data_IF_940942083925
#
_entry.id   IF_940942083925
#
_cell.length_a   1.000
_cell.length_b   1.000
_cell.length_c   1.000
_cell.angle_alpha   90.00
_cell.angle_beta   90.00
_cell.angle_gamma   90.00
#
_symmetry.space_group_name_H-M   'P 1'
#
loop_
_entity.id
_entity.type
_entity.pdbx_description
1 polymer ?
#
# COMPACT_ATOMS: atom_id res chain seq x y z
N UNK A 1 6.60 14.51 -15.51
CA UNK A 1 7.47 14.81 -16.83
C UNK A 1 7.45 13.84 -18.07
N UNK A 2 6.94 12.09 -17.77
CA UNK A 2 6.63 11.37 -18.29
C UNK A 2 5.61 11.37 -19.64
N UNK A 3 4.53 11.86 -18.87
CA UNK A 3 2.91 12.19 -19.47
C UNK A 3 3.31 13.44 -20.70
N UNK A 4 3.89 14.07 -20.59
CA UNK A 4 4.40 15.29 -21.46
C UNK A 4 4.27 14.80 -23.09
N UNK A 5 5.03 13.96 -23.37
CA UNK A 5 5.29 13.44 -24.72
C UNK A 5 3.99 12.54 -25.13
N UNK A 6 3.28 12.06 -24.31
CA UNK A 6 2.21 11.12 -24.63
C UNK A 6 0.92 11.90 -24.96
N UNK A 7 0.80 13.49 -24.62
CA UNK A 7 -0.48 14.24 -24.38
C UNK A 7 -0.08 14.66 -26.38
N UNK A 8 1.12 15.05 -26.57
CA UNK A 8 0.80 15.74 -27.95
C UNK A 8 0.43 14.71 -29.07
N UNK A 9 0.72 13.24 -28.56
CA UNK A 9 0.07 12.11 -29.69
C UNK A 9 -1.18 11.99 -29.39
N UNK A 10 -1.27 11.72 -28.26
CA UNK A 10 -3.09 11.71 -27.68
C UNK A 10 -3.90 12.54 -28.55
N UNK A 11 -3.65 13.76 -28.42
CA UNK A 11 -4.28 15.17 -29.21
C UNK A 11 -4.79 14.76 -30.55
N UNK A 12 -3.60 14.61 -31.21
CA UNK A 12 -3.24 14.31 -32.65
C UNK A 12 -4.47 13.43 -33.18
N UNK A 13 -3.87 12.09 -33.01
CA UNK A 13 -3.88 11.11 -33.23
C UNK A 13 -5.69 10.47 -32.95
N UNK A 14 -6.26 11.07 -31.79
CA UNK A 14 -7.70 10.46 -31.22
C UNK A 14 -8.46 11.22 -31.40
N UNK A 15 -8.64 12.41 -31.77
CA UNK A 15 -9.67 13.59 -32.38
C UNK A 15 -10.00 14.12 -30.20
N UNK A 16 -8.90 13.99 -30.35
CA UNK A 16 -8.43 14.95 -28.71
C UNK A 16 -9.22 13.94 -27.74
N UNK A 17 -9.50 12.68 -27.70
CA UNK A 17 -10.04 12.14 -26.71
C UNK A 17 -9.33 10.98 -25.50
N UNK A 18 -8.93 11.04 -24.66
CA UNK A 18 -8.24 10.40 -23.74
C UNK A 18 -8.84 9.75 -22.66
N UNK A 19 -7.97 9.13 -21.42
CA UNK A 19 -8.72 8.70 -20.01
C UNK A 19 -7.16 9.30 -19.50
N UNK A 20 -7.59 10.06 -18.59
CA UNK A 20 -6.92 10.15 -17.33
C UNK A 20 -7.19 9.33 -16.38
N UNK A 21 -6.41 8.38 -15.66
CA UNK A 21 -6.64 8.22 -13.80
C UNK A 21 -5.98 9.13 -13.63
N UNK A 22 -6.77 9.88 -11.95
CA UNK A 22 -6.30 10.86 -11.55
C UNK A 22 -6.22 10.40 -10.09
N UNK A 23 -5.32 10.85 -8.94
CA UNK A 23 -5.09 10.80 -7.63
C UNK A 23 -4.90 12.10 -7.24
N UNK A 24 -6.19 12.67 -6.10
CA UNK A 24 -6.17 14.45 -5.88
C UNK A 24 -5.77 15.37 -7.53
N UNK A 25 -4.38 16.15 -7.37
CA UNK A 25 -4.19 16.97 -7.79
C UNK A 25 -3.00 16.20 -9.13
N UNK A 26 -2.43 14.99 -8.76
CA UNK A 26 -1.95 14.04 -9.80
C UNK A 26 -2.44 13.42 -11.05
N UNK A 27 -1.62 13.12 -12.19
CA UNK A 27 -2.43 12.02 -13.15
C UNK A 27 -1.21 11.01 -13.04
N UNK A 28 -2.15 10.09 -12.90
CA UNK A 28 -1.20 9.05 -13.08
C UNK A 28 -0.97 7.58 -14.01
N UNK A 29 -1.78 8.04 -14.43
CA UNK A 29 -2.09 7.41 -16.41
C UNK A 29 -2.63 8.49 -16.82
N UNK A 30 -2.43 8.63 -18.52
CA UNK A 30 -2.79 9.02 -19.68
C UNK A 30 -2.82 8.73 -20.83
N UNK A 31 -3.88 7.90 -21.18
CA UNK A 31 -3.65 6.98 -22.52
C UNK A 31 -5.39 7.29 -23.17
N UNK A 32 -5.02 6.27 -24.11
CA UNK A 32 -6.23 6.24 -25.19
C UNK A 32 -7.40 5.72 -24.28
N UNK A 33 -8.63 6.22 -24.69
CA UNK A 33 -10.01 5.80 -24.26
C UNK A 33 -10.30 4.12 -24.06
N UNK A 34 -9.88 3.37 -23.35
CA UNK A 34 -10.35 1.94 -23.00
C UNK A 34 -11.10 1.34 -21.78
N UNK A 35 -11.78 0.67 -21.55
CA UNK A 35 -12.57 0.14 -20.48
C UNK A 35 -12.09 -0.86 -19.85
N UNK A 36 -10.94 -0.55 -19.83
CA UNK A 36 -10.05 -1.41 -18.45
C UNK A 36 -10.25 -1.47 -16.79
N UNK A 37 -10.41 -2.24 -16.14
CA UNK A 37 -10.88 -1.48 -14.89
C UNK A 37 -9.79 -0.40 -14.13
N UNK A 38 -10.13 0.02 -13.15
CA UNK A 38 -9.35 0.87 -12.35
C UNK A 38 -9.87 0.49 -10.74
N UNK A 39 -8.38 -0.30 -10.18
CA UNK A 39 -8.75 -1.06 -9.82
C UNK A 39 -7.97 -0.22 -8.24
N UNK A 40 -8.45 -0.50 -6.75
CA UNK A 40 -7.24 -0.27 -5.53
C UNK A 40 -7.55 -1.91 -4.88
N UNK A 41 -6.20 -1.62 -3.98
CA UNK A 41 -6.29 -2.40 -2.83
C UNK A 41 -6.28 -2.13 -1.75
N UNK A 42 -6.93 -2.62 -0.58
CA UNK A 42 -6.45 -1.81 0.68
C UNK A 42 -6.13 -3.38 1.69
N UNK A 43 -4.70 -3.13 2.83
CA UNK A 43 -4.14 -3.80 3.71
C UNK A 43 -4.49 -3.55 5.13
N UNK A 44 -5.12 -4.81 5.42
CA UNK A 44 -4.35 -4.42 7.23
C UNK A 44 -3.51 -5.69 7.95
N UNK A 45 -2.48 -4.89 7.98
CA UNK A 45 -1.52 -5.52 8.37
C UNK A 45 -1.42 -5.50 10.37
N UNK A 46 -1.91 -6.82 10.41
CA UNK A 46 -2.22 -7.44 11.74
C UNK A 46 -0.90 -8.04 12.12
N UNK A 47 -0.55 -8.03 13.46
CA UNK A 47 0.81 -8.67 14.11
C UNK A 47 0.68 -10.00 13.64
N UNK A 48 -0.76 -10.81 13.84
CA UNK A 48 -0.72 -12.14 12.96
C UNK A 48 -0.47 -12.60 11.89
N UNK A 49 -2.35 -11.68 11.61
CA UNK A 49 -2.40 -12.04 9.97
C UNK A 49 -2.26 -11.28 9.33
N UNK A 50 -2.67 -10.53 7.86
CA UNK A 50 -2.30 -9.36 7.19
C UNK A 50 -3.75 -10.10 6.17
N UNK A 51 -4.75 -9.33 6.25
CA UNK A 51 -6.03 -9.09 5.27
C UNK A 51 -5.76 -8.25 4.29
N UNK A 52 -6.12 -8.45 3.33
CA UNK A 52 -6.13 -7.95 1.78
C UNK A 52 -7.14 -7.65 1.26
N UNK A 53 -7.97 -7.05 0.78
CA UNK A 53 -8.68 -6.52 -0.27
C UNK A 53 -8.80 -6.06 -1.72
N UNK A 54 -9.54 -6.63 -2.70
CA UNK A 54 -9.40 -5.77 -4.03
C UNK A 54 -10.80 -5.08 -4.44
N UNK A 55 -10.91 -3.82 -4.20
CA UNK A 55 -11.95 -3.15 -4.99
C UNK A 55 -11.92 -2.35 -6.39
N UNK A 56 -13.04 -2.15 -6.89
CA UNK A 56 -13.40 -1.56 -7.49
C UNK A 56 -13.37 -0.28 -7.68
N UNK A 57 -12.33 0.86 -8.32
CA UNK A 57 -11.99 1.83 -7.96
C UNK A 57 -13.15 2.88 -8.70
N UNK A 58 -13.91 2.55 -8.77
CA UNK A 58 -15.61 3.60 -9.91
C UNK A 58 -16.51 3.13 -8.62
N UNK A 59 -16.50 2.11 -8.40
CA UNK A 59 -18.10 2.20 -7.78
C UNK A 59 -17.56 1.77 -6.11
N UNK A 60 -16.70 1.01 -5.98
CA UNK A 60 -15.90 0.71 -4.38
C UNK A 60 -16.40 -0.72 -4.36
N UNK A 61 -17.05 -1.84 -5.39
CA UNK A 61 -17.31 -2.39 -4.86
C UNK A 61 -16.21 -3.94 -4.28
N UNK A 62 -16.58 -4.26 -3.71
CA UNK A 62 -15.05 -5.65 -2.56
C UNK A 62 -14.85 -6.50 -4.24
N UNK A 63 -13.93 -6.59 -4.66
CA UNK A 63 -13.93 -8.12 -5.73
C UNK A 63 -13.34 -9.25 -5.71
N UNK A 64 -12.30 -9.07 -4.28
CA UNK A 64 -12.07 -10.36 -3.72
C UNK A 64 -11.52 -10.23 -2.21
N UNK A 65 -11.37 -11.28 -1.31
CA UNK A 65 -10.32 -10.69 -0.02
C UNK A 65 -9.50 -12.26 -0.11
N UNK A 66 -8.09 -11.83 0.36
CA UNK A 66 -7.02 -12.79 0.80
C UNK A 66 -6.73 -12.43 2.20
N UNK A 67 -5.98 -13.49 3.11
CA UNK A 67 -5.43 -13.59 4.14
C UNK A 67 -4.17 -14.40 3.91
N UNK A 68 -2.91 -13.90 5.09
CA UNK A 68 -2.30 -14.82 5.36
C UNK A 68 -1.72 -14.51 6.59
N UNK A 69 -0.68 -15.34 6.75
CA UNK A 69 -0.04 -15.15 8.51
C UNK A 69 1.28 -14.19 8.05
N UNK A 70 1.57 -13.40 9.24
CA UNK A 70 2.55 -12.38 8.91
C UNK A 70 3.57 -12.52 8.99
N UNK A 71 4.17 -12.44 8.15
CA UNK A 71 5.89 -12.94 7.93
C UNK A 71 6.76 -12.66 9.27
N UNK A 72 6.37 -11.39 9.67
CA UNK A 72 7.18 -11.41 10.10
C UNK A 72 7.09 -11.79 11.63
N UNK A 73 6.36 -12.75 11.74
CA UNK A 73 6.70 -13.57 12.73
C UNK A 73 8.01 -14.15 13.15
N UNK A 74 8.40 -14.59 12.26
CA UNK A 74 10.03 -15.66 12.19
C UNK A 74 10.88 -14.41 13.07
N UNK A 75 10.54 -12.92 13.11
CA UNK A 75 11.63 -11.99 13.46
C UNK A 75 11.12 -11.77 15.18
N UNK A 76 9.96 -12.16 15.35
CA UNK A 76 9.09 -11.98 16.97
C UNK A 76 7.36 -12.48 16.89
N UNK A 77 6.78 -13.34 17.84
CA UNK A 77 6.09 -13.82 18.11
C UNK A 77 4.80 -12.18 18.09
N UNK A 78 5.31 -11.27 18.56
CA UNK A 78 4.54 -9.99 19.28
C UNK A 78 5.35 -9.08 18.79
N UNK A 79 4.50 -8.10 19.01
CA UNK A 79 4.91 -6.36 18.69
C UNK A 79 5.78 -6.19 19.41
N UNK A 80 6.62 -6.18 20.98
CA UNK A 80 7.41 -5.61 21.69
C UNK A 80 8.28 -6.67 20.84
N UNK A 81 8.75 -8.21 21.05
CA UNK A 81 9.87 -8.50 19.98
C UNK A 81 10.26 -8.22 18.42
N UNK A 82 9.24 -7.82 17.44
CA UNK A 82 10.15 -7.23 16.41
C UNK A 82 10.59 -5.88 16.76
N UNK A 83 9.67 -4.95 17.45
CA UNK A 83 10.49 -3.83 17.93
C UNK A 83 12.17 -3.77 18.46
N UNK A 84 11.81 -4.86 19.19
CA UNK A 84 13.13 -4.92 19.93
C UNK A 84 14.31 -5.60 18.72
N UNK A 85 13.98 -6.45 18.00
CA UNK A 85 14.70 -7.18 16.95
C UNK A 85 14.94 -6.03 16.00
N UNK A 86 13.79 -5.32 15.72
CA UNK A 86 14.71 -4.02 15.15
C UNK A 86 15.33 -2.49 15.24
N UNK A 87 15.47 -2.42 16.74
CA UNK A 87 16.39 -1.79 17.05
C UNK A 87 17.92 -2.70 17.16
N UNK A 88 17.78 -3.95 17.13
CA UNK A 88 19.38 -4.53 17.22
C UNK A 88 19.38 -4.58 15.96
N UNK A 89 18.60 -4.88 14.60
CA UNK A 89 19.02 -5.56 13.43
C UNK A 89 18.56 -4.32 12.33
N UNK A 90 17.69 -3.35 13.11
CA UNK A 90 17.37 -2.35 11.60
C UNK A 90 15.85 -2.78 11.18
N UNK A 91 15.50 -2.13 10.90
CA UNK A 91 13.43 -2.28 10.28
C UNK A 91 14.12 -3.43 8.88
N UNK A 92 14.63 -2.97 8.30
CA UNK A 92 15.07 -3.13 6.45
C UNK A 92 14.73 -4.80 6.17
N UNK A 93 14.81 -6.22 7.17
CA UNK A 93 14.55 -7.24 7.03
C UNK A 93 12.51 -7.33 6.95
N UNK A 94 12.49 -6.78 8.60
CA UNK A 94 11.38 -6.75 8.55
C UNK A 94 9.74 -5.92 7.68
N UNK A 95 10.15 -5.05 6.81
CA UNK A 95 10.14 -4.03 5.69
C UNK A 95 10.07 -4.86 4.53
N UNK A 96 11.03 -5.71 3.95
CA UNK A 96 10.84 -6.76 2.93
C UNK A 96 10.20 -7.53 3.09
N UNK A 97 10.31 -8.19 4.04
CA UNK A 97 9.51 -9.46 3.80
C UNK A 97 8.06 -9.27 4.01
N UNK A 98 7.25 -8.05 4.82
CA UNK A 98 6.08 -8.04 4.60
C UNK A 98 5.81 -7.50 3.42
N UNK A 99 7.28 -6.64 2.61
CA UNK A 99 6.52 -5.98 1.31
C UNK A 99 6.00 -7.24 0.07
N UNK A 100 7.26 -8.00 0.36
CA UNK A 100 7.12 -9.33 -0.59
C UNK A 100 5.30 -10.14 0.22
N UNK A 101 5.30 -10.55 1.03
CA UNK A 101 3.97 -10.95 1.50
C UNK A 101 2.91 -10.13 0.82
N UNK A 102 2.00 -8.46 0.99
CA UNK A 102 1.57 -7.89 0.03
C UNK A 102 1.69 -7.91 -1.48
N UNK A 103 2.59 -8.19 -1.94
CA UNK A 103 2.83 -8.36 -3.24
C UNK A 103 2.05 -9.91 -3.54
N UNK A 104 2.39 -10.89 -3.02
CA UNK A 104 1.81 -12.06 -2.78
C UNK A 104 0.22 -12.00 -3.09
N UNK A 105 -0.31 -11.38 -1.92
CA UNK A 105 -1.30 -11.34 -1.49
C UNK A 105 -2.23 -10.40 -3.11
N UNK A 106 -1.56 -9.54 -3.38
CA UNK A 106 -2.27 -9.09 -4.68
C UNK A 106 -2.35 -9.54 -5.85
N UNK A 107 -1.14 -10.40 -5.80
CA UNK A 107 -1.23 -11.68 -6.85
C UNK A 107 -2.66 -12.52 -6.85
N UNK A 108 -2.81 -13.14 -5.73
CA UNK A 108 -4.04 -13.75 -4.90
C UNK A 108 -5.31 -13.28 -5.20
N UNK A 109 -5.14 -12.01 -4.84
CA UNK A 109 -6.54 -10.89 -5.14
C UNK A 109 -6.45 -11.09 -6.42
N UNK A 110 -5.69 -11.20 -7.18
CA UNK A 110 -6.12 -10.64 -8.75
C UNK A 110 -6.81 -11.93 -9.52
N UNK A 111 -5.95 -12.82 -8.67
CA UNK A 111 -6.26 -14.46 -9.51
C UNK A 111 -7.72 -14.92 -9.23
N UNK A 112 -8.36 -14.13 -7.97
CA UNK A 112 -9.08 -14.78 -7.42
C UNK A 112 -10.79 -13.97 -8.07
N UNK A 113 -9.93 -12.47 -8.78
CA UNK A 113 -10.85 -11.64 -9.17
C UNK A 113 -10.78 -11.85 -10.80
N UNK A 114 -9.92 -12.26 -11.53
CA UNK A 114 -9.83 -12.91 -12.64
C UNK A 114 -9.20 -10.85 -13.30
N UNK A 115 -8.18 -10.36 -12.52
CA UNK A 115 -7.51 -9.71 -13.29
C UNK A 115 -6.72 -9.23 -13.07
N UNK A 116 -5.88 -8.16 -13.70
CA UNK A 116 -4.20 -7.90 -13.16
C UNK A 116 -3.83 -6.50 -12.46
N UNK A 117 -2.68 -7.24 -11.79
CA UNK A 117 -2.37 -5.82 -10.68
C UNK A 117 -1.90 -5.00 -11.35
N UNK A 118 -1.75 -4.71 -12.33
CA UNK A 118 -1.24 -3.89 -13.65
C UNK A 118 -2.57 -2.87 -13.76
N UNK A 119 -4.12 -3.10 -12.95
CA UNK A 119 -5.02 -2.23 -13.15
C UNK A 119 -5.03 -1.84 -12.05
N UNK A 120 -4.30 -1.91 -10.98
CA UNK A 120 -4.40 -1.82 -9.66
C UNK A 120 -3.68 -0.14 -9.42
N UNK A 121 -3.73 1.03 -9.62
CA UNK A 121 -3.96 2.15 -9.08
C UNK A 121 -3.25 2.98 -7.40
N UNK A 122 -3.86 2.06 -6.53
CA UNK A 122 -3.33 2.78 -5.58
C UNK A 122 -3.85 1.24 -4.29
N UNK A 123 -2.79 1.45 -3.89
CA UNK A 123 -2.70 0.71 -2.32
C UNK A 123 -2.76 1.19 -0.97
N UNK A 124 -3.64 1.15 0.11
CA UNK A 124 -3.90 1.79 0.82
C UNK A 124 -3.60 0.71 2.47
N UNK A 125 -2.28 1.12 2.94
CA UNK A 125 -1.99 0.42 3.86
C UNK A 125 -2.75 0.86 5.40
N UNK A 126 -3.12 -0.17 6.38
CA UNK A 126 -3.50 0.20 7.48
C UNK A 126 -2.43 -1.23 8.80
N UNK A 127 -2.93 -0.73 9.73
CA UNK A 127 -1.99 -1.83 10.51
C UNK A 127 -1.69 -0.87 12.00
N UNK A 128 -1.76 -1.73 13.35
CA UNK A 128 -1.30 -1.11 14.50
C UNK A 128 0.04 -0.36 14.25
N UNK A 129 0.47 1.07 15.00
CA UNK A 129 1.17 2.09 15.22
C UNK A 129 3.05 1.22 14.81
N UNK A 130 3.27 -0.26 15.33
CA UNK A 130 4.24 -0.39 15.26
C UNK A 130 4.46 -1.29 13.72
N UNK A 131 3.80 -2.20 13.64
CA UNK A 131 3.95 -3.13 11.90
C UNK A 131 3.88 -1.57 11.10
N UNK A 132 2.71 -0.44 11.17
CA UNK A 132 2.95 0.83 10.23
C UNK A 132 4.35 1.00 10.13
N UNK A 133 5.12 1.28 11.34
CA UNK A 133 6.50 1.67 10.99
C UNK A 133 7.12 0.86 10.50
N UNK A 134 7.17 -0.81 11.02
CA UNK A 134 8.14 -1.58 10.47
C UNK A 134 7.50 -2.08 8.99
N UNK A 135 6.53 -1.56 8.43
CA UNK A 135 5.88 -1.61 6.75
C UNK A 135 6.75 -0.42 6.41
N UNK A 136 6.81 0.29 6.86
CA UNK A 136 7.62 2.01 6.10
C UNK A 136 9.27 1.64 5.76
N UNK A 137 9.91 0.46 7.04
CA UNK A 137 11.42 0.53 7.06
C UNK A 137 11.58 1.72 7.80
N UNK A 138 11.03 2.05 9.36
CA UNK A 138 11.23 2.87 10.20
C UNK A 138 11.36 1.92 11.73
N UNK A 139 12.52 2.47 12.17
CA UNK A 139 12.61 1.54 13.38
C UNK A 139 11.76 1.87 14.50
N UNK A 140 10.95 1.43 15.21
CA UNK A 140 9.68 1.91 16.26
C UNK A 140 10.52 2.44 17.51
N UNK A 141 11.72 3.10 17.53
CA UNK A 141 12.34 3.46 18.87
C UNK A 141 11.53 4.09 19.92
N UNK A 142 10.61 4.96 19.26
CA UNK A 142 10.04 6.21 20.22
C UNK A 142 8.56 5.64 20.43
N UNK A 143 8.24 4.37 20.11
CA UNK A 143 7.02 3.81 20.36
C UNK A 143 7.54 2.68 21.64
N UNK A 144 8.51 2.22 21.66
CA UNK A 144 9.09 1.52 23.18
C UNK A 144 9.96 2.18 24.48
N UNK A 145 9.94 3.37 24.07
CA UNK A 145 10.33 4.43 25.16
C UNK A 145 9.17 5.45 25.30
N UNK A 146 9.35 5.85 26.67
CA UNK A 146 8.83 6.78 27.08
C UNK A 146 9.01 8.12 26.33
N UNK A 147 7.83 9.15 25.64
CA UNK A 147 6.36 8.78 25.51
C UNK A 147 5.82 8.08 25.02
N UNK A 148 6.03 7.48 24.37
CA UNK A 148 5.76 6.63 23.63
C UNK A 148 4.81 7.52 21.87
N UNK A 149 5.79 7.72 21.22
CA UNK A 149 4.82 8.89 20.29
C UNK A 149 6.12 8.19 19.50
N UNK A 150 4.87 8.18 18.21
CA UNK A 150 5.02 7.69 16.76
C UNK A 150 5.81 8.38 16.35
N UNK A 151 6.84 7.46 15.43
CA UNK A 151 8.35 8.51 14.64
C UNK A 151 7.45 9.12 13.58
N UNK A 152 6.04 9.18 12.83
CA UNK A 152 5.48 9.69 11.91
C UNK A 152 3.43 9.01 12.51
N UNK A 153 2.93 10.28 12.41
CA UNK A 153 1.35 10.21 13.24
C UNK A 153 1.17 10.57 11.70
N UNK A 154 1.24 11.41 10.59
CA UNK A 154 0.29 11.44 9.45
C UNK A 154 0.42 10.39 8.20
N UNK A 155 -0.49 11.07 7.22
CA UNK A 155 -1.17 9.91 6.46
C UNK A 155 -0.10 10.10 5.55
N UNK A 156 0.22 9.31 4.74
CA UNK A 156 1.80 9.56 3.90
C UNK A 156 1.02 8.87 2.76
N UNK A 157 1.92 9.36 1.38
CA UNK A 157 1.63 9.13 0.32
C UNK A 157 2.66 8.57 -0.96
N UNK A 158 2.98 7.83 -1.77
CA UNK A 158 4.42 7.57 -2.33
C UNK A 158 3.61 7.38 -3.65
N UNK A 159 4.96 7.07 -4.41
CA UNK A 159 5.02 6.01 -5.57
C UNK A 159 5.08 4.88 -5.21
N UNK A 160 4.38 3.80 -5.47
CA UNK A 160 3.97 2.51 -5.19
C UNK A 160 5.22 1.55 -5.51
N UNK A 161 5.81 2.23 -6.48
CA UNK A 161 7.27 1.71 -6.75
C UNK A 161 8.56 1.13 -5.95
N UNK A 162 8.46 2.56 -5.02
CA UNK A 162 9.31 2.36 -3.98
C UNK A 162 9.27 1.27 -3.43
N UNK A 163 7.70 0.70 -3.20
CA UNK A 163 7.66 -0.88 -2.41
C UNK A 163 7.65 -1.50 -2.72
N UNK A 164 7.85 -1.84 -4.04
CA UNK A 164 8.01 -2.74 -4.86
C UNK A 164 6.64 -3.91 -5.11
N UNK A 165 5.33 -3.22 -4.95
CA UNK A 165 4.29 -4.27 -4.89
C UNK A 165 3.81 -5.04 -5.90
N UNK A 166 3.89 -4.37 -7.59
CA UNK A 166 4.00 -5.25 -8.83
C UNK A 166 2.80 -4.66 -8.88
N UNK A 167 2.01 -3.56 -8.68
CA UNK A 167 0.69 -2.97 -9.50
C UNK A 167 1.05 -1.73 -10.36
N UNK A 168 0.58 -1.06 -10.73
CA UNK A 168 0.33 -0.15 -12.13
C UNK A 168 1.85 0.67 -11.66
N UNK A 169 2.54 0.84 -12.89
CA UNK A 169 3.82 1.85 -12.41
C UNK A 169 3.31 3.00 -12.26
N UNK A 170 2.49 3.50 -12.64
CA UNK A 170 2.41 4.71 -12.16
C UNK A 170 1.29 5.07 -10.67
N UNK A 171 1.26 3.91 -10.44
CA UNK A 171 0.17 3.80 -8.77
C UNK A 171 1.34 4.18 -7.23
N UNK A 172 0.10 4.25 -6.54
CA UNK A 172 0.24 5.61 -5.57
C UNK A 172 0.31 4.36 -4.29
N UNK A 173 0.92 4.67 -3.38
CA UNK A 173 0.92 3.93 -1.79
C UNK A 173 0.40 4.70 -1.06
N UNK A 174 -0.61 4.71 -0.34
CA UNK A 174 -1.16 5.35 0.87
C UNK A 174 -0.79 4.68 2.01
N UNK A 175 0.24 5.21 3.44
CA UNK A 175 0.14 5.09 4.53
C UNK A 175 -0.73 5.39 4.97
N UNK A 176 -2.16 5.07 5.85
CA UNK A 176 -3.24 5.55 6.42
C UNK A 176 -2.66 6.54 7.73
N UNK A 177 -3.02 7.83 8.37
CA UNK A 177 -2.64 8.16 9.89
C UNK A 177 -2.74 7.24 11.03
N UNK A 178 -1.30 7.36 11.56
CA UNK A 178 -2.38 7.03 13.07
C UNK A 178 -2.26 7.91 14.38
N UNK A 179 -3.00 7.48 15.45
CA UNK A 179 -3.85 8.79 16.37
C UNK A 179 -2.42 8.71 17.67
N UNK A 180 -1.75 7.30 17.92
CA UNK A 180 -0.83 7.83 19.02
C UNK A 180 0.07 6.21 18.77
N UNK A 181 1.41 5.92 19.75
CA UNK A 181 1.62 4.65 20.31
C UNK A 181 1.71 4.01 19.70
N UNK A 182 -0.26 3.23 20.67
CA UNK A 182 -0.77 2.38 20.56
C UNK A 182 -2.15 2.29 20.01
N UNK A 183 -2.54 3.40 19.31
CA UNK A 183 -3.87 3.65 18.57
C UNK A 183 -3.23 3.96 17.52
N UNK A 184 -3.60 2.71 16.39
CA UNK A 184 -2.79 2.95 15.14
C UNK A 184 -3.82 2.93 13.88
N UNK A 185 -3.02 2.85 12.67
CA UNK A 185 -3.95 3.38 11.73
C UNK A 185 -5.48 2.08 10.80
N UNK A 186 -5.38 0.73 11.56
CA UNK A 186 -6.44 0.02 11.68
C UNK A 186 -7.53 0.60 12.53
N UNK A 187 -7.21 1.28 13.67
CA UNK A 187 -8.31 2.22 14.48
C UNK A 187 -9.11 3.07 13.51
N UNK A 188 -8.80 3.47 13.06
CA UNK A 188 -9.09 4.97 11.55
C UNK A 188 -9.68 4.31 10.92
N UNK A 189 -9.55 3.09 10.65
CA UNK A 189 -9.92 2.81 8.92
C UNK A 189 -11.42 1.66 9.62
N UNK A 190 -11.59 2.13 10.76
CA UNK A 190 -13.01 1.55 10.68
C UNK A 190 -14.23 2.36 10.40
#
# INVERSE_FOLDING_TARGET
LEILPVIGRLIKEKNGKARAIVSGNQILELKEQDDRPVLMAAFDIGTTTVAGYLLDGKTGEQLATASALNTQTEYGADVIMRANYSLKYGAEELSTCIRKLLRKLIGTLCEAAKKSPEDIYQVSVVGNTCMHHLFLGIVPDSLVHAPYNPAISQGLMFPAEKFHLGIHPGGQLVALPVIAGFVGADTVAC
#
